data_IF_583090836479
#
_entry.id   IF_583090836479
#
_cell.length_a   1.000
_cell.length_b   1.000
_cell.length_c   1.000
_cell.angle_alpha   90.00
_cell.angle_beta   90.00
_cell.angle_gamma   90.00
#
_symmetry.space_group_name_H-M   'P 1'
#
loop_
_entity.id
_entity.type
_entity.pdbx_description
1 polymer ?
#
# COMPACT_ATOMS: atom_id res chain seq x y z
N UNK A 1 13.62 15.76 25.74
CA UNK A 1 12.01 15.15 24.65
C UNK A 1 12.56 14.95 23.18
N UNK A 2 12.67 14.11 22.37
CA UNK A 2 12.94 14.08 20.74
C UNK A 2 11.84 14.14 20.09
N UNK A 3 11.33 15.44 19.14
CA UNK A 3 10.18 15.77 18.18
C UNK A 3 10.45 14.43 17.00
N UNK A 4 9.80 13.09 17.54
CA UNK A 4 9.93 12.80 16.33
C UNK A 4 10.06 12.51 14.95
N UNK A 5 10.11 12.92 13.82
CA UNK A 5 10.32 13.31 12.70
C UNK A 5 10.03 12.00 11.58
N UNK A 6 9.46 11.63 10.32
CA UNK A 6 10.08 11.31 9.38
C UNK A 6 10.92 12.03 9.07
N UNK A 7 10.63 13.13 8.07
CA UNK A 7 11.49 14.52 7.61
C UNK A 7 12.24 15.14 8.60
N UNK A 8 13.45 15.00 9.46
CA UNK A 8 13.54 15.96 10.05
C UNK A 8 14.00 17.78 9.19
N UNK A 9 13.79 18.79 9.78
CA UNK A 9 14.21 19.80 8.74
C UNK A 9 15.51 19.35 8.97
N UNK A 10 15.68 19.79 7.27
CA UNK A 10 16.94 19.72 6.50
C UNK A 10 17.16 21.16 7.30
N UNK A 11 18.45 21.01 7.54
CA UNK A 11 19.44 22.63 8.84
C UNK A 11 19.26 23.71 8.12
N UNK A 12 18.31 23.97 7.07
CA UNK A 12 18.00 24.89 6.40
C UNK A 12 16.67 25.45 6.38
N UNK A 13 16.31 24.75 6.86
CA UNK A 13 14.21 24.74 7.88
C UNK A 13 13.60 24.68 6.18
N UNK A 14 13.76 24.28 5.33
CA UNK A 14 13.08 24.31 4.07
C UNK A 14 12.33 22.61 3.99
N UNK A 15 10.72 22.84 4.13
CA UNK A 15 10.40 20.99 4.03
C UNK A 15 10.68 20.95 2.70
N UNK A 16 10.66 21.42 1.76
CA UNK A 16 10.22 21.33 0.10
C UNK A 16 11.79 20.18 -0.29
N UNK A 17 12.88 20.39 0.63
CA UNK A 17 13.81 19.50 -0.01
C UNK A 17 14.02 18.09 -0.13
N UNK A 18 13.02 17.19 0.72
CA UNK A 18 12.40 15.49 0.50
C UNK A 18 12.27 15.37 -0.63
N UNK A 19 11.41 15.99 -1.03
CA UNK A 19 10.30 15.73 -2.31
C UNK A 19 11.96 15.66 -4.04
N UNK A 20 12.50 16.47 -3.68
CA UNK A 20 13.77 17.19 -4.54
C UNK A 20 14.98 15.89 -4.66
N UNK A 21 14.55 15.65 -3.24
CA UNK A 21 15.94 14.65 -2.81
C UNK A 21 15.51 12.96 -3.23
N UNK A 22 14.41 12.70 -2.90
CA UNK A 22 13.52 11.81 -3.29
C UNK A 22 13.07 11.85 -4.98
N UNK A 23 13.06 12.50 -5.46
CA UNK A 23 12.65 12.87 -7.13
C UNK A 23 14.54 12.41 -7.77
N UNK A 24 15.39 13.21 -6.93
CA UNK A 24 16.60 12.71 -7.76
C UNK A 24 17.25 11.20 -7.22
N UNK A 25 16.59 11.14 -6.28
CA UNK A 25 17.31 9.43 -6.00
C UNK A 25 16.48 8.77 -7.35
N UNK A 26 14.97 8.75 -7.31
CA UNK A 26 14.17 7.87 -8.17
C UNK A 26 14.74 8.17 -9.57
N UNK A 27 14.99 8.92 -10.24
CA UNK A 27 16.00 9.32 -11.54
C UNK A 27 17.44 8.76 -11.27
N UNK A 28 17.94 8.89 -10.55
CA UNK A 28 19.45 7.74 -10.54
C UNK A 28 19.03 6.62 -10.17
N UNK A 29 18.17 5.85 -9.48
CA UNK A 29 17.66 4.52 -9.63
C UNK A 29 17.10 3.81 -11.19
N UNK A 30 16.26 4.61 -11.16
CA UNK A 30 15.94 4.15 -12.50
C UNK A 30 16.66 4.54 -13.84
N UNK A 31 17.51 5.52 -14.30
CA UNK A 31 18.82 4.99 -14.72
C UNK A 31 20.12 4.16 -14.92
N UNK A 32 20.10 3.79 -13.21
CA UNK A 32 21.46 2.67 -12.78
C UNK A 32 20.46 1.56 -13.26
N UNK A 33 19.01 1.17 -13.22
CA UNK A 33 18.40 0.12 -13.22
C UNK A 33 18.13 -0.06 -14.88
N UNK A 34 18.47 0.70 -15.70
CA UNK A 34 17.81 1.03 -16.78
C UNK A 34 18.17 -0.87 -17.71
N UNK A 35 19.69 -0.76 -17.32
CA UNK A 35 20.50 -1.74 -17.77
C UNK A 35 20.63 -3.35 -17.44
N UNK A 36 19.88 -3.15 -16.11
CA UNK A 36 19.45 -4.13 -15.17
C UNK A 36 18.59 -5.50 -15.75
N UNK A 37 18.95 -6.83 -15.54
CA UNK A 37 18.07 -7.58 -16.57
C UNK A 37 16.57 -7.20 -15.54
N UNK A 38 16.18 -6.93 -14.76
CA UNK A 38 14.99 -6.42 -14.37
C UNK A 38 14.30 -5.67 -15.37
N UNK A 39 14.22 -4.73 -16.10
CA UNK A 39 13.62 -4.05 -16.97
C UNK A 39 13.25 -5.23 -18.06
N UNK A 40 14.26 -6.07 -18.70
CA UNK A 40 14.01 -6.83 -19.35
C UNK A 40 12.38 -7.63 -19.06
N UNK A 41 12.90 -8.21 -17.78
CA UNK A 41 12.18 -9.35 -17.23
C UNK A 41 10.29 -8.64 -16.58
N UNK A 42 10.45 -7.37 -16.44
CA UNK A 42 8.85 -6.35 -16.42
C UNK A 42 8.36 -6.23 -17.59
N UNK A 43 8.92 -6.18 -19.13
CA UNK A 43 8.67 -5.65 -20.08
C UNK A 43 7.94 -7.31 -20.70
N UNK A 44 8.51 -8.62 -20.23
CA UNK A 44 8.10 -10.25 -20.57
C UNK A 44 6.53 -9.85 -19.81
N UNK A 45 6.62 -9.66 -18.26
CA UNK A 45 5.51 -9.65 -17.59
C UNK A 45 4.51 -8.60 -18.67
N UNK A 46 4.67 -6.88 -18.89
CA UNK A 46 3.84 -6.76 -19.48
C UNK A 46 3.22 -6.89 -20.63
N UNK A 47 3.87 -7.75 -21.33
CA UNK A 47 3.35 -8.65 -22.78
C UNK A 47 2.29 -9.51 -22.32
N UNK A 48 3.21 -10.32 -21.16
CA UNK A 48 2.11 -11.75 -20.97
C UNK A 48 0.77 -10.88 -20.62
N UNK A 49 0.75 -10.28 -19.60
CA UNK A 49 -0.37 -9.66 -19.18
C UNK A 49 -1.53 -8.90 -20.10
N UNK A 50 -0.86 -8.44 -21.43
CA UNK A 50 -1.37 -8.01 -22.60
C UNK A 50 -1.96 -9.05 -23.64
N UNK A 51 -1.17 -10.05 -23.94
CA UNK A 51 -1.80 -11.32 -24.13
C UNK A 51 -2.52 -11.55 -23.68
N UNK A 52 -2.57 -11.93 -22.62
CA UNK A 52 -3.63 -13.03 -21.59
C UNK A 52 -4.23 -12.34 -21.13
N UNK A 53 -4.94 -10.52 -21.60
CA UNK A 53 -5.63 -9.67 -20.89
C UNK A 53 -6.07 -10.24 -19.05
N UNK A 54 -4.90 -10.23 -18.40
CA UNK A 54 -5.46 -10.45 -16.72
C UNK A 54 -5.11 -9.06 -16.20
N UNK A 55 -5.11 -7.92 -16.89
CA UNK A 55 -5.26 -6.58 -16.02
C UNK A 55 -5.61 -5.47 -17.49
N UNK A 56 -5.52 -4.13 -16.73
CA UNK A 56 -5.25 -3.60 -17.46
C UNK A 56 -4.04 -2.96 -17.70
N UNK A 57 -3.52 -2.92 -19.00
CA UNK A 57 -1.54 -2.78 -18.74
C UNK A 57 -1.05 -1.56 -18.46
N UNK A 58 -0.46 -1.75 -17.49
CA UNK A 58 0.40 -0.46 -16.69
C UNK A 58 1.68 0.27 -17.41
N UNK A 59 1.94 0.92 -17.14
CA UNK A 59 3.47 1.44 -17.63
C UNK A 59 4.39 0.30 -16.59
N UNK A 60 5.48 0.73 -17.19
CA UNK A 60 6.75 -0.03 -17.30
C UNK A 60 7.34 -0.54 -16.14
N UNK A 61 7.65 1.03 -15.36
CA UNK A 61 8.11 1.61 -13.98
C UNK A 61 7.09 1.07 -13.07
N UNK A 62 5.82 1.04 -13.24
CA UNK A 62 4.80 -0.19 -12.11
C UNK A 62 5.15 -1.55 -12.26
N UNK A 63 5.84 -2.47 -13.26
CA UNK A 63 6.37 -3.44 -12.94
C UNK A 63 7.28 -3.78 -12.60
N UNK A 64 8.28 -2.62 -12.75
CA UNK A 64 9.72 -2.79 -12.56
C UNK A 64 9.92 -2.51 -11.23
N UNK A 65 9.00 -1.44 -10.44
CA UNK A 65 8.83 -1.58 -9.20
C UNK A 65 8.79 -3.04 -8.48
N UNK A 66 7.39 -3.49 -8.89
CA UNK A 66 7.01 -5.01 -8.27
C UNK A 66 7.97 -5.88 -8.13
N UNK A 67 9.04 -6.19 -9.34
CA UNK A 67 10.17 -6.62 -9.57
C UNK A 67 11.22 -6.28 -7.98
N UNK A 68 11.29 -5.46 -8.19
CA UNK A 68 12.34 -4.81 -6.96
C UNK A 68 11.67 -5.44 -5.93
N UNK A 69 10.21 -5.12 -5.56
CA UNK A 69 9.52 -5.63 -4.49
C UNK A 69 9.37 -7.45 -3.73
N UNK A 70 9.38 -7.94 -4.70
CA UNK A 70 9.48 -8.98 -4.94
C UNK A 70 11.34 -9.47 -4.40
N UNK A 71 12.03 -8.97 -4.86
CA UNK A 71 13.40 -9.30 -4.31
C UNK A 71 13.87 -8.82 -2.86
N UNK A 72 13.18 -7.63 -2.23
CA UNK A 72 12.87 -7.20 -1.23
C UNK A 72 12.43 -8.10 -0.59
N UNK A 73 10.97 -8.79 -0.43
CA UNK A 73 10.49 -9.80 0.39
C UNK A 73 10.86 -10.88 0.50
N UNK A 74 11.43 -11.54 -0.99
CA UNK A 74 12.25 -12.93 -0.59
C UNK A 74 13.68 -12.51 -0.03
N UNK A 75 14.60 -11.36 -0.23
CA UNK A 75 15.19 -11.33 0.89
C UNK A 75 14.92 -11.31 2.84
N UNK A 76 13.98 -10.29 3.09
CA UNK A 76 13.58 -10.25 4.01
C UNK A 76 12.62 -11.64 4.72
N UNK A 77 11.74 -11.97 4.25
CA UNK A 77 10.99 -13.09 4.45
C UNK A 77 10.82 -14.61 4.26
N UNK A 78 11.71 -15.06 3.25
CA UNK A 78 11.99 -16.25 3.05
C UNK A 78 12.70 -17.54 4.26
N UNK A 79 13.33 -16.53 5.09
CA UNK A 79 13.54 -17.13 6.87
C UNK A 79 11.69 -17.57 7.40
N UNK A 80 10.89 -16.36 6.83
CA UNK A 80 9.62 -16.61 7.95
C UNK A 80 8.99 -17.59 6.84
N UNK A 81 8.82 -17.64 5.85
CA UNK A 81 8.41 -18.26 4.97
C UNK A 81 8.42 -19.56 4.92
N UNK A 82 9.45 -20.54 5.67
CA UNK A 82 9.81 -21.23 6.00
C UNK A 82 9.13 -22.33 6.62
N UNK A 83 7.84 -21.61 7.67
CA UNK A 83 6.88 -22.33 8.45
C UNK A 83 5.55 -22.64 8.10
N UNK A 84 5.62 -21.88 6.68
CA UNK A 84 4.03 -21.87 5.92
C UNK A 84 4.01 -23.45 5.27
N UNK A 85 2.98 -23.91 5.53
CA UNK A 85 2.33 -25.07 5.03
C UNK A 85 0.34 -24.48 3.99
N UNK A 86 0.24 -25.39 3.27
CA UNK A 86 -1.27 -25.17 2.81
C UNK A 86 -2.21 -25.13 3.52
N UNK A 87 -2.09 -26.36 4.85
CA UNK A 87 -3.04 -25.86 6.40
C UNK A 87 -3.02 -24.83 6.79
N UNK A 88 -1.58 -24.77 7.26
CA UNK A 88 -1.64 -23.15 7.77
C UNK A 88 -2.11 -22.08 7.31
N UNK A 89 -1.51 -21.87 5.81
CA UNK A 89 -2.11 -20.88 5.10
C UNK A 89 -3.89 -20.66 5.13
N UNK A 90 -4.54 -21.94 4.58
CA UNK A 90 -6.05 -21.89 4.76
C UNK A 90 -6.43 -21.40 6.05
N UNK A 91 -6.07 -22.62 7.10
CA UNK A 91 -6.59 -21.76 8.16
C UNK A 91 -6.23 -20.44 8.78
N UNK A 92 -5.39 -19.58 8.38
CA UNK A 92 -5.20 -18.48 8.94
C UNK A 92 -6.03 -16.94 7.81
N UNK A 93 -6.09 -17.75 6.50
CA UNK A 93 -7.91 -17.14 5.76
C UNK A 93 -8.80 -17.49 6.29
N UNK A 94 -9.13 -18.45 7.18
CA UNK A 94 -10.55 -18.90 7.67
C UNK A 94 -10.32 -17.78 8.74
N UNK A 95 -9.58 -17.48 9.61
CA UNK A 95 -9.76 -17.07 11.17
C UNK A 95 -9.44 -15.59 10.40
N UNK A 96 -9.01 -15.10 9.39
CA UNK A 96 -9.47 -13.56 8.95
C UNK A 96 -10.94 -13.70 8.03
N UNK A 97 -11.71 -14.58 7.39
CA UNK A 97 -13.12 -14.32 7.35
C UNK A 97 -13.76 -13.98 7.99
N UNK A 98 -13.81 -15.30 8.93
CA UNK A 98 -14.78 -15.16 10.49
C UNK A 98 -14.57 -13.86 11.12
N UNK A 99 -13.24 -13.28 11.30
CA UNK A 99 -13.47 -11.83 12.10
C UNK A 99 -13.63 -10.82 11.50
N UNK A 100 -13.85 -11.09 10.05
CA UNK A 100 -14.89 -9.80 9.44
C UNK A 100 -16.08 -9.96 9.43
N UNK A 101 -17.16 -11.09 9.31
CA UNK A 101 -18.18 -11.36 9.11
C UNK A 101 -18.45 -11.37 10.68
N UNK A 102 -17.95 -11.74 12.13
CA UNK A 102 -18.51 -11.54 12.84
C UNK A 102 -17.94 -10.43 14.05
N UNK A 103 -18.42 -9.36 14.47
CA UNK A 103 -18.17 -8.21 14.96
C UNK A 103 -17.98 -9.16 16.70
N UNK A 104 -19.13 -10.04 17.20
CA UNK A 104 -19.10 -10.86 18.15
C UNK A 104 -17.78 -11.72 18.70
N UNK A 105 -17.50 -12.28 17.80
CA UNK A 105 -16.53 -13.63 17.66
C UNK A 105 -14.43 -12.67 17.33
N UNK A 106 -14.71 -11.66 17.18
CA UNK A 106 -13.46 -10.50 16.67
C UNK A 106 -12.52 -10.76 17.58
N UNK A 107 -12.99 -10.39 18.99
CA UNK A 107 -11.76 -10.32 20.04
C UNK A 107 -11.17 -12.02 20.29
N UNK A 108 -11.90 -12.87 20.41
CA UNK A 108 -11.55 -14.21 20.50
C UNK A 108 -10.66 -14.78 18.99
N UNK A 109 -11.29 -14.46 18.13
CA UNK A 109 -10.02 -14.88 16.89
C UNK A 109 -9.10 -14.16 16.59
N UNK A 110 -8.65 -12.59 17.15
CA UNK A 110 -7.85 -11.75 17.08
C UNK A 110 -6.38 -12.18 18.02
N UNK A 111 -7.27 -13.14 19.43
CA UNK A 111 -6.11 -13.96 20.06
C UNK A 111 -5.77 -15.16 19.81
N UNK A 112 -6.77 -15.83 18.72
CA UNK A 112 -5.91 -17.00 18.08
C UNK A 112 -5.20 -16.76 17.08
N UNK A 113 -5.38 -15.68 16.06
CA UNK A 113 -4.47 -15.50 15.12
C UNK A 113 -3.06 -14.83 15.65
N UNK A 114 -3.28 -14.18 17.20
CA UNK A 114 -2.06 -13.40 17.98
C UNK A 114 -1.01 -14.81 18.07
N UNK A 115 -1.92 -16.05 18.62
CA UNK A 115 -1.12 -16.63 19.08
C UNK A 115 -0.33 -17.56 18.32
N UNK A 116 -1.17 -18.25 16.61
CA UNK A 116 -0.89 -18.70 15.51
C UNK A 116 0.40 -17.80 14.74
N UNK A 117 0.48 -16.63 14.47
CA UNK A 117 1.16 -15.65 14.46
C UNK A 117 2.73 -15.83 14.56
N UNK A 118 2.50 -15.57 16.43
CA UNK A 118 3.69 -15.59 16.99
C UNK A 118 4.33 -17.27 17.27
N UNK A 119 3.97 -17.94 16.91
CA UNK A 119 4.50 -19.65 17.35
C UNK A 119 4.57 -20.14 15.51
N UNK A 120 3.88 -19.23 15.18
CA UNK A 120 4.41 -19.57 13.42
C UNK A 120 4.79 -18.98 12.45
N UNK A 121 3.93 -17.94 12.37
CA UNK A 121 4.36 -17.02 11.41
C UNK A 121 5.52 -16.22 11.41
N UNK A 122 5.71 -16.01 12.71
CA UNK A 122 6.84 -14.93 13.07
C UNK A 122 7.59 -15.68 13.12
N UNK A 123 8.29 -16.68 13.26
CA UNK A 123 9.46 -17.50 13.22
C UNK A 123 10.55 -17.84 12.73
N UNK A 124 11.55 -17.26 12.54
CA UNK A 124 12.27 -17.06 11.23
C UNK A 124 13.19 -18.00 11.42
N UNK A 125 13.35 -19.03 10.75
CA UNK A 125 14.38 -20.28 10.26
C UNK A 125 15.59 -18.93 9.95
N UNK A 126 16.67 -19.14 10.76
CA UNK A 126 17.72 -18.90 10.76
C UNK A 126 18.39 -18.87 9.53
N UNK A 127 19.17 -20.90 9.75
CA UNK A 127 19.45 -21.42 8.71
C UNK A 127 18.88 -21.56 7.58
N UNK A 128 17.40 -21.50 7.42
CA UNK A 128 16.85 -21.91 5.51
C UNK A 128 17.43 -20.29 4.93
N UNK A 129 17.84 -20.80 4.04
CA UNK A 129 17.58 -19.88 2.31
C UNK A 129 17.01 -20.90 1.86
N UNK A 130 15.66 -19.75 0.80
CA UNK A 130 14.96 -20.76 0.28
C UNK A 130 15.70 -20.99 -1.45
N UNK A 131 15.70 -22.04 -1.67
CA UNK A 131 16.41 -22.59 -2.98
C UNK A 131 15.70 -22.37 -4.17
N UNK A 132 16.22 -21.38 -4.97
CA UNK A 132 15.75 -20.31 -5.74
C UNK A 132 14.78 -20.96 -7.46
N UNK A 133 13.29 -21.88 -6.58
CA UNK A 133 12.77 -22.47 -7.44
C UNK A 133 11.49 -22.29 -7.25
N UNK A 134 10.18 -22.55 -8.05
CA UNK A 134 8.79 -21.97 -8.46
C UNK A 134 8.25 -22.03 -7.30
N UNK A 135 7.84 -23.57 -6.69
CA UNK A 135 7.77 -23.37 -5.22
C UNK A 135 8.00 -22.97 -3.78
N UNK A 136 9.12 -22.26 -3.54
CA UNK A 136 9.65 -21.64 -2.78
C UNK A 136 8.81 -20.20 -3.13
N UNK A 137 8.89 -19.43 -4.21
CA UNK A 137 8.28 -18.47 -4.94
C UNK A 137 6.46 -18.47 -4.01
N UNK A 138 6.06 -19.80 -4.63
CA UNK A 138 4.62 -19.87 -4.03
C UNK A 138 4.48 -19.88 -2.34
N UNK A 139 5.85 -20.21 -1.45
CA UNK A 139 5.64 -20.22 0.11
C UNK A 139 6.07 -19.04 0.48
N UNK A 140 6.67 -18.26 -0.16
CA UNK A 140 6.84 -17.00 0.44
C UNK A 140 5.40 -16.06 0.46
N UNK A 141 4.74 -16.31 -1.39
CA UNK A 141 3.71 -14.96 -1.18
C UNK A 141 2.54 -16.28 -0.15
N UNK A 142 2.32 -17.46 0.03
CA UNK A 142 1.27 -17.69 0.96
C UNK A 142 1.40 -17.29 2.12
N UNK A 143 3.27 -17.17 2.51
CA UNK A 143 3.13 -16.41 3.70
C UNK A 143 3.01 -14.60 4.18
N UNK A 144 2.91 -14.43 2.94
CA UNK A 144 2.73 -12.53 2.85
C UNK A 144 1.28 -12.82 2.86
N UNK A 145 0.62 -13.61 2.15
CA UNK A 145 -0.95 -13.91 2.80
C UNK A 145 -1.60 -13.44 3.95
N UNK A 146 -0.76 -15.43 4.35
CA UNK A 146 -1.45 -15.21 5.57
C UNK A 146 -1.14 -14.80 6.67
N UNK A 147 -0.31 -13.40 6.19
CA UNK A 147 0.40 -12.05 7.43
C UNK A 147 -0.82 -11.40 7.64
N UNK A 148 -2.14 -11.00 6.13
CA UNK A 148 -2.80 -10.25 6.18
C UNK A 148 -2.10 -8.98 6.29
N UNK A 149 -1.08 -8.15 6.18
CA UNK A 149 -0.44 -7.25 5.72
C UNK A 149 -0.23 -6.67 4.77
N UNK A 150 0.12 -7.84 3.45
CA UNK A 150 0.23 -7.29 2.54
C UNK A 150 -0.65 -7.82 1.17
N UNK A 151 -1.80 -7.17 1.47
CA UNK A 151 -3.17 -7.89 1.08
C UNK A 151 -3.08 -7.19 -0.82
N UNK A 152 -2.74 -6.49 -1.24
CA UNK A 152 -2.79 -5.93 -2.23
C UNK A 152 -1.43 -6.09 -2.97
N UNK A 153 -0.28 -6.08 -2.34
CA UNK A 153 1.04 -6.92 -2.41
C UNK A 153 0.97 -8.69 -3.20
N UNK A 154 0.06 -8.93 -2.27
CA UNK A 154 0.08 -10.20 -3.13
C UNK A 154 -1.04 -10.63 -4.07
N UNK A 155 -2.18 -9.44 -4.36
CA UNK A 155 -2.76 -9.59 -5.59
C UNK A 155 -2.15 -9.41 -6.99
N UNK A 156 -0.43 -8.47 -6.42
CA UNK A 156 0.50 -8.16 -8.18
C UNK A 156 1.50 -9.06 -7.65
N UNK A 157 1.69 -9.98 -7.10
CA UNK A 157 2.43 -11.00 -6.91
C UNK A 157 2.34 -12.33 -7.41
N UNK A 158 0.58 -12.22 -7.53
CA UNK A 158 0.11 -13.32 -8.08
C UNK A 158 -0.18 -13.42 -9.90
N UNK A 159 0.16 -12.20 -9.95
CA UNK A 159 0.42 -12.20 -11.55
C UNK A 159 1.27 -12.43 -12.14
N UNK A 160 2.62 -12.13 -11.03
CA UNK A 160 4.19 -12.95 -11.60
C UNK A 160 3.94 -14.54 -11.45
N UNK A 161 2.93 -15.21 -10.33
CA UNK A 161 3.41 -16.43 -9.88
C UNK A 161 2.68 -17.01 -11.42
N UNK A 162 1.64 -16.03 -12.01
CA UNK A 162 0.63 -17.19 -13.19
C UNK A 162 1.49 -16.68 -14.23
N UNK A 163 2.71 -15.99 -14.91
CA UNK A 163 3.54 -15.64 -15.46
C UNK A 163 4.44 -16.87 -15.01
N UNK A 164 5.14 -16.90 -14.12
CA UNK A 164 6.24 -17.41 -13.84
C UNK A 164 5.97 -19.67 -13.82
N UNK A 165 4.65 -19.83 -13.80
CA UNK A 165 4.52 -21.38 -13.86
C UNK A 165 4.41 -21.64 -15.27
N UNK A 166 5.17 -20.87 -16.35
CA UNK A 166 4.94 -21.15 -17.66
C UNK A 166 6.34 -21.57 -18.40
N UNK A 167 7.32 -20.95 -17.02
CA UNK A 167 8.75 -20.47 -17.06
C UNK A 167 9.45 -21.68 -16.90
N UNK A 168 10.81 -22.18 -17.52
CA UNK A 168 11.58 -23.50 -17.12
C UNK A 168 11.98 -22.98 -15.83
N UNK A 169 13.21 -24.04 -15.18
CA UNK A 169 13.61 -23.80 -13.81
C UNK A 169 14.59 -23.37 -14.02
N UNK A 170 15.34 -23.44 -15.02
CA UNK A 170 16.72 -22.16 -15.15
C UNK A 170 16.53 -20.73 -15.58
N UNK A 171 14.88 -20.57 -16.42
CA UNK A 171 14.72 -18.66 -15.97
C UNK A 171 14.22 -18.24 -14.23
N UNK A 172 13.36 -19.62 -13.68
CA UNK A 172 12.93 -19.07 -12.34
C UNK A 172 14.76 -19.13 -11.29
N UNK A 173 15.54 -19.68 -11.59
CA UNK A 173 16.55 -19.69 -11.27
C UNK A 173 17.09 -18.01 -11.08
N UNK A 174 16.91 -18.16 -12.38
CA UNK A 174 17.87 -16.35 -13.09
C UNK A 174 17.01 -15.40 -12.36
N UNK A 175 15.65 -15.41 -12.40
CA UNK A 175 14.48 -14.54 -12.13
C UNK A 175 14.71 -13.72 -10.52
N UNK A 176 14.83 -15.05 -9.74
CA UNK A 176 15.59 -14.68 -8.40
C UNK A 176 16.64 -14.33 -8.25
N UNK A 177 17.89 -14.62 -8.62
CA UNK A 177 18.81 -13.83 -8.46
C UNK A 177 18.85 -12.84 -9.01
N UNK A 178 18.30 -12.01 -10.65
CA UNK A 178 18.42 -11.07 -10.38
C UNK A 178 17.46 -10.13 -9.49
N UNK A 179 16.45 -10.67 -9.41
CA UNK A 179 16.00 -9.39 -8.25
C UNK A 179 16.06 -9.30 -7.33
N UNK A 180 17.48 -10.47 -6.62
CA UNK A 180 18.34 -10.28 -5.41
C UNK A 180 19.26 -9.13 -5.69
N UNK A 181 19.72 -9.41 -6.76
CA UNK A 181 20.98 -8.29 -7.36
C UNK A 181 20.44 -6.62 -7.36
N UNK A 182 19.15 -6.79 -7.43
CA UNK A 182 18.25 -5.46 -8.02
C UNK A 182 18.40 -4.61 -6.52
N UNK A 183 17.73 -5.87 -5.87
CA UNK A 183 17.81 -5.10 -3.98
C UNK A 183 18.89 -4.98 -3.81
N UNK A 184 20.25 -6.00 -3.67
CA UNK A 184 21.67 -5.14 -3.51
C UNK A 184 21.91 -3.50 -4.21
N UNK A 185 21.55 -3.76 -5.48
CA UNK A 185 21.79 -2.67 -6.14
C UNK A 185 20.46 -0.92 -5.20
N UNK A 186 19.34 -1.30 -5.33
CA UNK A 186 18.58 -0.65 -4.54
C UNK A 186 19.02 0.31 -3.51
N UNK A 187 19.59 -0.82 -2.29
CA UNK A 187 19.77 -0.74 -0.81
C UNK A 187 21.13 0.18 -1.16
N UNK A 188 21.81 -0.63 -1.70
CA UNK A 188 23.28 0.37 -1.72
C UNK A 188 23.09 2.03 -2.28
N UNK A 189 22.10 1.93 -3.09
CA UNK A 189 21.65 3.60 -3.42
C UNK A 189 20.99 4.30 -2.31
N UNK A 190 20.26 3.67 -1.81
CA UNK A 190 18.74 4.41 -1.13
C UNK A 190 19.48 4.44 0.17
N UNK A 191 20.30 3.63 0.70
CA UNK A 191 20.71 3.80 2.63
C UNK A 191 20.86 5.03 2.73
N UNK A 192 22.52 5.32 1.61
CA UNK A 192 23.44 6.87 2.03
C UNK A 192 22.34 8.10 1.49
N UNK A 193 21.32 7.99 1.16
CA UNK A 193 20.69 9.39 0.45
C UNK A 193 19.03 9.11 1.30
N UNK A 194 18.77 7.95 1.76
CA UNK A 194 16.65 8.29 2.20
C UNK A 194 17.56 7.68 3.37
N UNK A 195 18.53 6.80 4.10
CA UNK A 195 18.67 6.86 5.71
C UNK A 195 18.50 7.56 6.29
N UNK A 196 18.93 8.72 5.95
CA UNK A 196 18.77 9.99 7.41
C UNK A 196 17.27 10.33 7.58
N UNK A 197 16.32 10.31 6.84
CA UNK A 197 15.13 10.27 7.28
C UNK A 197 14.10 9.15 7.88
N UNK A 198 15.18 8.32 8.14
CA UNK A 198 14.84 6.64 9.48
C UNK A 198 15.38 6.80 10.46
N UNK A 199 16.14 8.12 10.90
CA UNK A 199 16.98 7.69 12.30
C UNK A 199 16.03 7.80 13.36
N UNK A 200 15.14 8.65 13.61
CA UNK A 200 14.12 8.94 14.03
C UNK A 200 13.14 7.68 14.65
N UNK A 201 13.09 7.09 13.74
CA UNK A 201 11.87 5.99 13.37
C UNK A 201 12.74 5.04 13.87
N UNK A 202 13.91 4.41 13.44
CA UNK A 202 14.93 3.05 14.28
C UNK A 202 14.98 3.44 15.72
N UNK A 203 15.29 4.54 16.17
CA UNK A 203 15.35 5.01 17.51
C UNK A 203 13.99 4.48 18.45
N UNK A 204 13.37 4.73 17.64
CA UNK A 204 11.66 4.44 18.19
C UNK A 204 11.18 3.23 18.37
N UNK A 205 11.11 2.19 16.66
CA UNK A 205 11.28 0.97 16.94
C UNK A 205 11.73 0.30 17.71
N UNK A 206 12.76 0.18 17.90
CA UNK A 206 14.26 -0.04 18.71
C UNK A 206 13.69 0.26 20.33
N UNK A 207 13.52 1.19 20.71
CA UNK A 207 12.93 1.27 21.89
C UNK A 207 12.05 0.21 22.21
N UNK A 208 10.69 0.20 21.69
CA UNK A 208 9.45 -0.33 21.59
C UNK A 208 9.77 -1.83 21.01
N UNK A 209 10.39 -2.36 20.92
CA UNK A 209 10.54 -3.96 20.46
C UNK A 209 10.62 -4.83 21.15
N UNK A 210 10.52 -4.80 22.44
CA UNK A 210 10.08 -5.34 23.62
C UNK A 210 8.78 -5.76 23.95
N UNK A 211 8.32 -4.43 24.22
CA UNK A 211 7.14 -4.37 24.52
C UNK A 211 5.72 -4.80 23.87
N UNK A 212 6.25 -5.07 22.58
CA UNK A 212 4.91 -5.26 21.28
C UNK A 212 5.84 -6.77 21.05
N UNK A 213 6.51 -7.13 21.43
CA UNK A 213 6.76 -8.62 20.78
C UNK A 213 5.43 -9.70 20.31
N UNK A 214 4.81 -9.65 21.28
CA UNK A 214 3.56 -10.79 21.58
C UNK A 214 2.30 -9.88 20.75
N UNK A 215 1.98 -9.61 20.32
CA UNK A 215 0.51 -8.52 19.37
C UNK A 215 1.02 -8.66 18.22
N UNK A 216 -0.36 -8.95 17.30
CA UNK A 216 -0.28 -8.70 15.75
C UNK A 216 -0.16 -7.88 15.04
N UNK A 217 -0.20 -6.62 15.93
CA UNK A 217 -0.03 -5.11 15.68
C UNK A 217 1.88 -5.26 15.65
N UNK A 218 2.59 -6.51 15.92
CA UNK A 218 3.86 -6.18 15.89
C UNK A 218 4.58 -6.16 14.69
N UNK A 219 4.20 -6.94 13.45
CA UNK A 219 4.30 -6.83 12.30
C UNK A 219 4.68 -5.38 11.36
N UNK A 220 4.10 -4.13 12.15
CA UNK A 220 4.95 -2.72 12.01
C UNK A 220 6.45 -2.28 12.21
N UNK A 221 6.60 -2.79 13.40
CA UNK A 221 7.65 -3.05 14.01
C UNK A 221 8.69 -4.14 13.93
N UNK A 222 8.60 -4.79 12.88
CA UNK A 222 9.46 -5.67 11.93
C UNK A 222 9.97 -5.37 10.55
N UNK A 223 8.91 -4.09 10.26
CA UNK A 223 9.54 -3.67 8.82
C UNK A 223 11.16 -3.48 8.88
N UNK A 224 11.59 -4.04 8.02
CA UNK A 224 12.52 -3.41 7.63
C UNK A 224 12.86 -1.83 6.93
N UNK A 225 13.94 -1.13 7.07
CA UNK A 225 14.36 0.33 6.71
C UNK A 225 14.74 0.23 5.34
N UNK A 226 15.03 -0.96 4.76
CA UNK A 226 14.50 -1.08 2.80
C UNK A 226 13.42 -0.92 2.48
N UNK A 227 12.33 -1.02 3.31
CA UNK A 227 10.56 -1.67 3.05
C UNK A 227 10.19 0.08 2.96
N UNK A 228 10.79 0.78 3.53
CA UNK A 228 10.56 2.56 4.00
C UNK A 228 10.89 2.93 2.55
N UNK A 229 12.53 2.76 2.29
CA UNK A 229 13.07 3.40 0.81
C UNK A 229 12.22 3.08 -0.07
N UNK A 230 11.76 1.55 -0.55
CA UNK A 230 11.03 1.28 -1.37
C UNK A 230 9.70 1.79 -1.33
N UNK A 231 8.85 2.08 -0.34
CA UNK A 231 7.52 2.91 0.05
C UNK A 231 8.12 4.22 -0.91
N UNK A 232 8.65 5.00 -0.29
CA UNK A 232 9.46 5.94 -0.53
C UNK A 232 9.34 6.71 -2.15
N UNK A 233 10.40 5.66 -2.59
CA UNK A 233 10.58 5.50 -4.09
C UNK A 233 9.25 5.53 -4.66
N UNK A 234 8.28 4.32 -4.96
CA UNK A 234 7.52 3.67 -5.37
C UNK A 234 6.69 4.80 -5.45
N UNK A 235 5.98 5.77 -4.42
CA UNK A 235 5.67 6.27 -3.94
C UNK A 235 5.68 8.04 -5.49
N UNK A 236 7.02 8.15 -5.63
CA UNK A 236 7.26 9.23 -6.63
C UNK A 236 7.63 8.60 -7.87
N UNK A 237 7.02 7.37 -8.17
CA UNK A 237 7.33 6.32 -9.51
C UNK A 237 5.61 6.37 -9.49
N UNK A 238 4.53 6.10 -8.92
CA UNK A 238 3.32 6.52 -9.13
C UNK A 238 2.84 7.73 -9.00
N UNK A 239 3.49 8.90 -8.59
CA UNK A 239 2.61 10.27 -8.69
C UNK A 239 3.34 10.20 -10.35
N UNK A 240 4.25 10.33 -11.07
CA UNK A 240 4.74 10.57 -12.44
C UNK A 240 3.91 9.66 -12.84
N UNK A 241 3.95 8.31 -13.22
CA UNK A 241 3.10 7.59 -13.74
C UNK A 241 1.57 7.67 -14.15
N UNK A 242 0.88 8.33 -13.07
CA UNK A 242 -0.29 8.38 -12.95
C UNK A 242 -0.84 9.95 -12.92
N UNK A 243 0.38 10.99 -13.15
CA UNK A 243 0.09 12.11 -13.33
C UNK A 243 -1.36 12.59 -14.44
N UNK A 244 -0.61 11.85 -15.50
CA UNK A 244 -1.94 12.27 -16.99
C UNK A 244 -3.07 11.80 -16.79
N UNK A 245 -2.97 10.44 -16.25
CA UNK A 245 -4.50 10.09 -15.82
C UNK A 245 -4.89 11.11 -14.68
N UNK A 246 -4.57 11.19 -13.54
CA UNK A 246 -5.21 12.42 -12.92
C UNK A 246 -5.22 13.76 -13.14
N UNK A 247 -4.51 14.46 -13.67
CA UNK A 247 -4.99 15.74 -14.56
C UNK A 247 -5.99 15.55 -15.26
N UNK A 248 -6.59 14.63 -16.21
CA UNK A 248 -7.41 14.72 -16.93
C UNK A 248 -8.93 14.47 -16.32
N UNK A 249 -8.70 14.00 -15.11
CA UNK A 249 -9.83 13.91 -13.61
C UNK A 249 -10.91 15.11 -13.65
N UNK A 250 -12.16 14.79 -13.38
CA UNK A 250 -12.89 16.46 -13.44
C UNK A 250 -13.02 16.99 -12.37
N UNK A 251 -13.33 15.64 -11.36
CA UNK A 251 -13.39 15.89 -9.61
C UNK A 251 -12.19 15.45 -8.96
N UNK A 252 -11.84 16.48 -7.98
CA UNK A 252 -10.81 15.46 -7.09
C UNK A 252 -11.12 15.63 -5.47
N UNK A 253 -10.36 14.67 -5.03
CA UNK A 253 -10.82 14.56 -3.75
C UNK A 253 -9.23 14.67 -2.43
N UNK A 254 -9.43 14.96 -1.73
CA UNK A 254 -7.78 14.94 -1.11
C UNK A 254 -8.14 13.76 0.11
N UNK A 255 -7.72 12.78 0.22
CA UNK A 255 -7.70 11.92 1.44
C UNK A 255 -7.10 12.16 2.31
N UNK A 256 -7.71 12.83 3.58
CA UNK A 256 -6.31 13.04 5.28
C UNK A 256 -6.55 12.14 6.08
N UNK A 257 -5.64 11.43 6.19
CA UNK A 257 -6.18 10.34 7.94
C UNK A 257 -6.11 11.26 8.83
N UNK A 258 -7.37 10.98 9.61
CA UNK A 258 -7.67 11.69 11.11
C UNK A 258 -6.47 11.62 12.09
N UNK A 259 -5.65 11.65 11.97
CA UNK A 259 -4.87 11.61 12.78
C UNK A 259 -3.83 12.69 12.71
N UNK A 260 -4.31 13.43 11.81
CA UNK A 260 -3.91 14.84 11.82
C UNK A 260 -4.68 15.87 12.35
N UNK A 261 -5.78 15.44 12.76
CA UNK A 261 -6.29 15.97 14.13
C UNK A 261 -5.77 16.54 14.89
N UNK A 262 -5.88 17.55 15.66
CA UNK A 262 -5.03 17.95 16.94
C UNK A 262 -5.57 17.12 17.85
N UNK A 263 -5.27 16.44 18.60
CA UNK A 263 -5.76 15.55 20.21
C UNK A 263 -6.53 16.14 21.29
N UNK A 264 -6.21 17.49 22.05
CA UNK A 264 -6.32 19.01 22.96
C UNK A 264 -7.17 19.49 22.01
N UNK A 265 -7.79 20.42 21.01
CA UNK A 265 -8.20 21.28 20.42
C UNK A 265 -9.96 21.27 21.29
N UNK A 266 -9.96 22.42 22.07
CA UNK A 266 -11.33 22.51 22.58
C UNK A 266 -12.24 22.29 21.59
N UNK A 267 -12.97 20.75 21.77
CA UNK A 267 -13.71 19.96 20.82
C UNK A 267 -13.91 19.98 19.36
N UNK A 268 -13.02 19.37 19.19
CA UNK A 268 -12.95 18.95 17.67
C UNK A 268 -14.00 18.58 16.63
N UNK A 269 -14.55 19.05 15.97
CA UNK A 269 -15.79 19.28 15.32
C UNK A 269 -16.25 18.11 14.24
N UNK A 270 -15.09 17.42 14.20
CA UNK A 270 -15.46 16.00 13.57
C UNK A 270 -16.61 15.10 13.62
N UNK A 271 -17.36 15.42 12.55
CA UNK A 271 -18.89 14.63 12.13
C UNK A 271 -18.72 13.37 11.77
N UNK A 272 -18.92 12.14 12.03
CA UNK A 272 -19.19 10.73 11.48
C UNK A 272 -20.19 10.12 11.29
N UNK A 273 -20.91 10.43 10.10
CA UNK A 273 -21.93 9.67 9.50
C UNK A 273 -21.94 8.16 9.31
N UNK A 274 -20.77 7.29 9.72
CA UNK A 274 -20.66 5.93 9.46
C UNK A 274 -19.40 5.49 8.95
N UNK A 275 -19.52 6.19 7.27
CA UNK A 275 -18.46 5.78 6.27
C UNK A 275 -17.74 7.11 6.10
N UNK A 276 -18.53 8.45 6.08
CA UNK A 276 -18.04 9.54 5.95
C UNK A 276 -17.46 10.47 6.72
N UNK A 277 -16.44 10.61 7.14
CA UNK A 277 -16.10 11.43 7.72
C UNK A 277 -15.43 12.90 7.83
N UNK A 278 -16.51 14.16 8.26
CA UNK A 278 -16.10 15.49 7.18
C UNK A 278 -15.64 16.37 8.74
N UNK A 279 -14.99 17.50 8.24
CA UNK A 279 -14.33 18.49 9.55
C UNK A 279 -15.57 19.35 9.06
N UNK A 280 -16.06 19.88 10.25
CA UNK A 280 -16.98 21.27 9.89
C UNK A 280 -15.96 22.70 10.68
N UNK A 281 -14.37 22.35 10.57
CA UNK A 281 -13.88 23.48 11.13
C UNK A 281 -14.03 23.73 12.67
N UNK A 282 -12.65 23.42 13.32
CA UNK A 282 -12.90 23.62 15.05
C UNK A 282 -11.58 24.90 15.15
N UNK A 283 -10.36 25.00 14.65
CA UNK A 283 -9.60 25.31 15.39
C UNK A 283 -8.99 26.29 14.51
N UNK A 284 -8.17 27.18 14.20
CA UNK A 284 -7.27 27.43 13.27
C UNK A 284 -5.93 26.77 12.57
N UNK A 285 -5.36 26.47 14.25
CA UNK A 285 -3.81 25.78 14.14
C UNK A 285 -4.55 24.28 13.96
N UNK A 286 -5.45 23.62 13.75
CA UNK A 286 -5.73 22.33 13.38
C UNK A 286 -5.34 22.23 11.56
N UNK A 287 -4.79 21.36 10.71
CA UNK A 287 -4.14 21.19 9.67
C UNK A 287 -5.08 20.60 8.61
N UNK A 288 -6.01 20.21 9.72
CA UNK A 288 -7.34 19.43 8.25
C UNK A 288 -8.15 20.62 8.31
N UNK A 289 -8.68 21.76 9.24
CA UNK A 289 -9.22 23.53 8.82
C UNK A 289 -8.40 24.05 8.04
N UNK A 290 -7.25 23.74 8.32
CA UNK A 290 -6.21 24.99 6.89
C UNK A 290 -6.18 24.46 6.00
N UNK A 291 -6.03 23.19 5.92
CA UNK A 291 -6.13 22.47 4.19
C UNK A 291 -7.70 22.61 3.71
N UNK A 292 -8.26 22.23 4.71
CA UNK A 292 -9.81 22.42 4.28
C UNK A 292 -10.11 24.07 3.31
N UNK A 293 -9.92 24.76 4.46
CA UNK A 293 -10.08 26.36 4.05
C UNK A 293 -9.30 26.65 2.67
N UNK A 294 -7.93 26.31 2.78
CA UNK A 294 -7.23 26.40 1.45
C UNK A 294 -7.59 25.47 0.49
N UNK A 295 -8.60 24.65 0.33
CA UNK A 295 -9.15 24.12 -1.16
C UNK A 295 -10.36 24.00 -1.12
N UNK A 296 -10.90 25.11 -0.06
CA UNK A 296 -12.83 25.23 -0.53
C UNK A 296 -12.92 25.99 -1.97
N UNK A 297 -12.16 26.77 -2.25
CA UNK A 297 -12.31 27.98 -3.48
C UNK A 297 -11.98 27.27 -5.08
N UNK A 298 -11.26 25.97 -4.79
CA UNK A 298 -10.81 25.03 -6.30
C UNK A 298 -11.65 24.16 -6.46
N UNK A 299 -12.95 23.82 -5.45
CA UNK A 299 -13.72 22.97 -6.51
C UNK A 299 -13.47 21.57 -5.73
N UNK A 300 -12.24 21.22 -5.02
CA UNK A 300 -12.12 20.04 -4.26
C UNK A 300 -13.14 19.70 -3.44
N UNK A 301 -12.75 18.42 -2.69
CA UNK A 301 -13.51 17.77 -1.77
C UNK A 301 -12.19 17.31 -0.45
N UNK A 302 -12.51 17.39 0.58
CA UNK A 302 -11.61 17.01 1.93
C UNK A 302 -12.37 15.78 2.14
N UNK A 303 -12.19 14.32 2.33
CA UNK A 303 -12.69 13.41 2.71
C UNK A 303 -11.46 12.17 3.86
N UNK A 304 -12.37 12.91 5.23
CA UNK A 304 -11.53 12.23 6.23
C UNK A 304 -11.58 10.35 6.54
N UNK A 305 -10.48 10.14 6.38
CA UNK A 305 -9.86 8.52 6.75
C UNK A 305 -9.53 7.76 7.73
N UNK A 306 -9.97 7.14 8.72
CA UNK A 306 -9.36 6.90 10.06
C UNK A 306 -8.82 5.48 9.89
N UNK A 307 -8.40 4.58 9.29
CA UNK A 307 -8.13 3.36 8.82
C UNK A 307 -8.09 2.48 7.43
N UNK A 308 -7.07 1.91 7.30
CA UNK A 308 -7.10 1.08 5.91
C UNK A 308 -8.28 0.43 5.83
N UNK A 309 -9.27 -0.09 6.46
CA UNK A 309 -10.96 -0.54 6.66
C UNK A 309 -11.56 0.06 6.32
N UNK A 310 -11.57 1.48 6.69
CA UNK A 310 -12.34 2.14 6.16
C UNK A 310 -12.02 3.14 4.73
N UNK A 311 -10.64 2.96 4.29
CA UNK A 311 -10.64 3.31 3.39
C UNK A 311 -11.04 2.72 2.06
N UNK A 312 -10.53 0.58 2.04
CA UNK A 312 -11.41 0.14 0.85
C UNK A 312 -12.56 0.14 1.46
N UNK A 313 -13.74 0.49 2.12
CA UNK A 313 -15.03 0.53 1.68
C UNK A 313 -15.37 1.54 1.47
N UNK A 314 -14.99 2.73 1.76
CA UNK A 314 -14.83 4.43 1.38
C UNK A 314 -14.69 4.08 -0.25
N UNK A 315 -13.21 3.05 -0.91
CA UNK A 315 -12.94 3.23 -2.16
C UNK A 315 -14.13 1.90 -3.56
N UNK A 316 -14.74 0.73 -2.47
CA UNK A 316 -15.44 0.22 -3.26
C UNK A 316 -16.66 0.91 -3.35
N UNK A 317 -17.32 1.86 -2.81
CA UNK A 317 -18.35 2.77 -2.97
C UNK A 317 -17.71 3.63 -4.54
N UNK A 318 -16.78 3.65 -4.40
CA UNK A 318 -16.29 4.49 -5.75
C UNK A 318 -16.40 3.59 -7.29
N UNK A 319 -16.32 2.63 -7.22
CA UNK A 319 -15.91 1.46 -8.54
C UNK A 319 -16.71 1.95 -9.50
N UNK A 320 -18.18 2.79 -9.33
CA UNK A 320 -18.81 3.36 -10.55
C UNK A 320 -18.30 4.54 -11.46
N UNK A 321 -17.51 5.70 -10.74
CA UNK A 321 -17.27 6.94 -11.22
C UNK A 321 -16.03 7.11 -11.57
N UNK A 322 -15.96 7.02 -13.07
CA UNK A 322 -14.28 6.81 -13.86
C UNK A 322 -13.52 8.48 -13.97
N UNK A 323 -14.55 9.73 -12.96
CA UNK A 323 -14.01 11.22 -13.22
C UNK A 323 -13.47 11.60 -11.90
N UNK A 324 -12.71 10.75 -11.15
CA UNK A 324 -12.48 10.95 -10.00
C UNK A 324 -11.36 10.77 -9.94
N UNK A 325 -9.99 11.93 -9.25
CA UNK A 325 -8.60 11.82 -8.76
C UNK A 325 -8.70 11.74 -7.46
N UNK A 326 -7.69 11.12 -7.54
CA UNK A 326 -7.77 11.36 -5.30
C UNK A 326 -6.15 11.37 -4.99
N UNK A 327 -5.79 12.67 -4.37
CA UNK A 327 -4.62 13.16 -3.66
C UNK A 327 -4.89 12.13 -2.17
N UNK A 328 -4.23 11.23 -2.47
CA UNK A 328 -4.04 10.41 -0.67
C UNK A 328 -2.85 10.76 -0.06
N UNK A 329 -3.00 11.13 0.97
CA UNK A 329 -1.93 11.34 2.56
C UNK A 329 -2.14 10.42 3.03
N UNK A 330 -0.78 9.69 3.31
CA UNK A 330 -0.78 8.77 4.33
C UNK A 330 1.04 8.64 4.44
N UNK A 331 1.12 7.55 6.16
CA UNK A 331 2.24 7.34 6.47
C UNK A 331 2.78 6.46 5.46
N UNK A 332 4.41 6.36 5.02
CA UNK A 332 5.08 6.01 4.03
C UNK A 332 4.75 3.84 4.10
N UNK A 333 4.81 3.70 5.31
CA UNK A 333 4.36 1.94 5.39
C UNK A 333 2.83 1.76 4.94
N UNK A 334 1.89 2.78 4.86
CA UNK A 334 0.39 2.49 4.76
C UNK A 334 0.14 3.24 3.39
N UNK A 335 0.84 3.92 2.70
CA UNK A 335 0.89 4.56 1.23
C UNK A 335 0.69 4.07 0.36
N UNK A 336 1.35 2.45 0.34
CA UNK A 336 1.84 1.76 -0.54
C UNK A 336 0.20 0.41 -0.93
N UNK A 337 -0.04 0.09 0.26
CA UNK A 337 -1.29 -0.67 0.39
C UNK A 337 -2.66 0.38 -0.37
N UNK A 338 -2.70 1.72 0.18
CA UNK A 338 -3.85 2.53 -0.92
C UNK A 338 -3.33 2.58 -2.08
N UNK A 339 -2.21 3.04 -2.46
CA UNK A 339 -2.07 3.56 -3.95
C UNK A 339 -2.38 1.89 -4.83
N UNK A 340 -2.10 0.89 -4.51
CA UNK A 340 -2.70 -0.22 -5.13
C UNK A 340 -4.29 -0.58 -5.28
N UNK A 341 -4.51 -0.48 -4.06
CA UNK A 341 -5.89 -0.74 -3.62
C UNK A 341 -6.75 0.63 -4.88
N UNK A 342 -6.06 1.85 -5.12
CA UNK A 342 -7.04 2.80 -6.17
C UNK A 342 -6.70 2.46 -7.49
N UNK A 343 -5.58 1.83 -7.56
CA UNK A 343 -4.77 1.28 -8.91
C UNK A 343 -5.75 -0.01 -9.14
N UNK A 344 -6.13 -0.71 -8.20
CA UNK A 344 -7.07 -2.03 -8.49
C UNK A 344 -8.56 -1.99 -9.49
N UNK A 345 -8.88 -0.33 -8.83
CA UNK A 345 -9.79 0.29 -9.39
C UNK A 345 -9.75 1.06 -10.97
N UNK A 346 -8.48 1.09 -11.31
CA UNK A 346 -8.53 1.97 -12.34
C UNK A 346 -8.75 3.85 -11.66
N UNK A 347 -8.70 3.99 -10.56
CA UNK A 347 -8.66 5.59 -10.25
C UNK A 347 -6.85 5.94 -10.24
N UNK A 348 -7.07 7.13 -10.96
CA UNK A 348 -5.95 7.85 -10.97
C UNK A 348 -5.59 8.97 -9.47
N UNK A 349 -4.70 8.86 -9.10
CA UNK A 349 -4.27 9.26 -7.62
C UNK A 349 -3.06 9.75 -7.78
N UNK A 350 -2.83 10.70 -6.94
CA UNK A 350 -1.44 11.27 -6.44
C UNK A 350 -1.34 11.10 -5.18
N UNK A 351 0.09 11.27 -4.60
CA UNK A 351 0.15 10.98 -3.21
C UNK A 351 1.18 11.63 -2.11
N UNK A 352 0.82 11.82 -1.16
CA UNK A 352 1.86 12.71 -0.59
C UNK A 352 1.86 11.81 1.05
N UNK A 353 3.36 11.68 0.80
CA UNK A 353 3.67 11.26 2.14
C UNK A 353 3.86 12.22 3.82
N UNK A 354 3.35 11.97 4.72
CA UNK A 354 3.35 12.75 6.13
C UNK A 354 4.74 12.65 6.79
N UNK A 355 5.01 14.37 7.09
CA UNK A 355 6.17 14.36 7.63
C UNK A 355 6.38 13.85 8.54
N UNK A 356 5.46 13.54 9.34
CA UNK A 356 5.69 12.88 10.97
C UNK A 356 4.04 12.11 11.20
N UNK A 357 4.59 11.03 11.76
CA UNK A 357 3.46 10.02 12.06
C UNK A 357 3.29 9.92 13.70
N UNK A 358 2.06 11.01 13.83
CA UNK A 358 2.14 10.67 15.62
C UNK A 358 1.15 10.01 16.13
N UNK A 359 0.50 9.14 15.09
CA UNK A 359 -0.53 7.77 15.29
C UNK A 359 0.12 7.02 16.40
N UNK A 360 -1.04 6.85 17.51
CA UNK A 360 -0.45 5.80 18.61
C UNK A 360 -0.64 4.17 17.80
N UNK A 361 -1.52 4.02 16.95
CA UNK A 361 -1.15 2.78 16.25
C UNK A 361 0.72 2.36 15.59
N UNK A 362 0.85 3.66 15.27
CA UNK A 362 1.91 3.08 14.28
C UNK A 362 3.79 3.50 15.37
N UNK A 363 3.12 4.32 16.47
CA UNK A 363 3.99 4.88 17.60
C UNK A 363 3.23 5.41 18.85
N UNK A 364 2.91 4.55 19.80
CA UNK A 364 2.35 4.55 20.89
C UNK A 364 2.74 5.52 22.12
N UNK A 365 4.01 5.69 21.82
CA UNK A 365 4.77 6.65 22.18
C UNK A 365 5.27 8.40 22.08
N UNK A 366 4.45 8.03 20.71
CA UNK A 366 4.88 9.63 19.83
C UNK A 366 3.63 10.17 20.89
N UNK A 367 4.01 11.30 21.21
CA UNK A 367 3.36 12.57 22.03
C UNK A 367 3.50 13.57 20.77
N UNK A 368 3.85 13.85 19.86
CA UNK A 368 4.12 14.62 18.49
C UNK A 368 2.71 14.50 17.16
N UNK A 369 2.55 15.41 17.15
CA UNK A 369 1.63 15.49 16.40
C UNK A 369 1.75 15.15 14.80
N UNK A 370 1.18 14.40 14.07
CA UNK A 370 0.96 14.09 12.67
C UNK A 370 1.00 15.66 11.63
N UNK A 371 2.01 15.17 10.97
CA UNK A 371 2.44 16.58 10.33
C UNK A 371 2.83 16.45 8.73
N UNK A 372 2.07 17.14 7.96
CA UNK A 372 2.22 17.06 6.24
C UNK A 372 2.64 18.22 5.68
N UNK A 373 3.73 17.80 4.79
CA UNK A 373 4.05 19.32 4.18
C UNK A 373 2.66 19.76 3.09
N UNK A 374 2.03 20.78 3.85
CA UNK A 374 0.81 21.74 3.06
C UNK A 374 1.45 22.33 1.63
N UNK A 375 2.72 22.65 1.37
CA UNK A 375 3.36 23.18 0.53
C UNK A 375 3.10 22.28 -0.59
N UNK A 376 3.69 20.82 -0.51
CA UNK A 376 3.56 19.67 -1.46
C UNK A 376 2.31 19.27 -1.78
N UNK A 377 1.01 19.58 -0.91
CA UNK A 377 -0.02 19.28 -1.02
C UNK A 377 -0.97 20.24 -2.21
N UNK A 378 -0.55 21.58 -1.94
CA UNK A 378 -1.44 22.74 -2.41
C UNK A 378 -0.29 22.25 -4.01
N UNK A 379 1.21 22.07 -4.37
CA UNK A 379 1.59 21.76 -5.49
C UNK A 379 1.27 20.29 -6.50
N UNK A 380 0.77 19.29 -5.44
CA UNK A 380 0.12 18.24 -6.36
C UNK A 380 -1.06 19.28 -6.74
N UNK A 381 -2.14 20.21 -6.11
CA UNK A 381 -3.14 20.48 -6.14
C UNK A 381 -2.71 21.44 -7.55
N UNK A 382 -2.33 22.43 -7.73
CA UNK A 382 -1.96 23.94 -8.10
C UNK A 382 -1.64 23.44 -9.87
N UNK A 383 -1.45 22.53 -10.18
CA UNK A 383 -1.15 22.45 -11.42
C UNK A 383 -2.53 22.16 -12.19
N UNK A 384 -3.75 22.08 -11.95
CA UNK A 384 -4.91 22.31 -12.03
C UNK A 384 -5.10 23.60 -12.96
N UNK A 385 -5.14 23.76 -14.39
CA UNK A 385 -6.17 24.68 -14.67
C UNK A 385 -7.33 25.22 -14.19
N UNK A 386 -7.82 26.24 -14.22
CA UNK A 386 -8.82 26.73 -13.49
C UNK A 386 -10.13 26.49 -14.51
N UNK A 387 -10.62 25.29 -14.52
CA UNK A 387 -12.07 25.17 -15.28
C UNK A 387 -13.28 25.46 -14.39
N UNK A 388 -13.67 27.08 -14.52
CA UNK A 388 -15.08 27.18 -13.87
C UNK A 388 -16.16 26.16 -14.37
N UNK A 389 -16.53 25.23 -13.15
CA UNK A 389 -17.22 24.60 -13.14
C UNK A 389 -18.81 25.77 -12.41
N UNK A 390 -19.84 25.02 -13.00
CA UNK A 390 -21.06 25.70 -12.49
C UNK A 390 -21.97 25.23 -11.15
N UNK A 391 -22.17 25.82 -10.18
CA UNK A 391 -22.62 25.35 -8.90
C UNK A 391 -23.44 24.62 -9.28
N UNK A 392 -23.16 23.17 -8.85
CA UNK A 392 -24.33 22.75 -8.46
C UNK A 392 -23.93 21.56 -6.49
N UNK A 393 -24.48 22.47 -6.06
CA UNK A 393 -24.84 21.84 -4.36
C UNK A 393 -25.70 20.87 -4.42
N UNK A 394 -25.47 19.55 -5.15
CA UNK A 394 -26.03 18.23 -4.77
C UNK A 394 -25.30 17.33 -4.41
N UNK A 395 -25.34 17.29 -2.75
CA UNK A 395 -24.23 16.19 -2.33
C UNK A 395 -25.07 14.95 -2.08
N UNK A 396 -24.73 13.71 -2.95
CA UNK A 396 -25.10 12.65 -2.98
C UNK A 396 -25.05 12.24 -1.30
N UNK A 397 -26.37 11.91 -0.94
CA UNK A 397 -26.90 11.26 0.39
C UNK A 397 -27.13 9.86 -0.50
N UNK A 398 -25.88 9.10 0.45
CA UNK A 398 -26.13 7.50 0.11
C UNK A 398 -27.34 7.43 1.10
N UNK A 399 -28.03 6.71 0.58
CA UNK A 399 -29.30 5.89 0.78
C UNK A 399 -28.16 4.60 1.42
N UNK A 400 -28.79 4.49 2.68
CA UNK A 400 -28.92 3.19 3.33
C UNK A 400 -29.23 1.52 2.19
N UNK A 401 -28.92 0.83 1.72
CA UNK A 401 -29.66 0.22 1.12
C UNK A 401 -29.36 -1.35 1.36
N UNK A 402 -30.37 -1.89 2.07
CA UNK A 402 -30.71 -3.14 2.15
C UNK A 402 -29.44 -4.44 1.39
N UNK A 403 -28.42 -4.83 2.46
CA UNK A 403 -27.85 -6.28 1.69
C UNK A 403 -29.01 -7.03 1.03
N UNK A 404 -29.03 -7.19 -0.64
CA UNK A 404 -29.53 -8.38 -1.12
C UNK A 404 -27.90 -9.38 -0.93
N UNK A 405 -28.21 -10.72 -1.02
CA UNK A 405 -26.99 -11.57 -1.27
C UNK A 405 -26.57 -11.68 -2.66
N UNK A 406 -25.44 -11.80 -2.69
CA UNK A 406 -24.59 -11.86 -4.06
C UNK A 406 -25.13 -13.45 -4.89
N UNK A 407 -25.42 -13.58 -6.01
CA UNK A 407 -25.98 -14.26 -6.73
C UNK A 407 -24.62 -15.66 -6.78
N UNK A 408 -25.16 -16.25 -6.66
CA UNK A 408 -23.83 -17.75 -6.80
C UNK A 408 -23.59 -17.89 -8.09
N UNK A 409 -22.20 -18.05 -8.37
CA UNK A 409 -21.80 -18.69 -9.90
C UNK A 409 -22.14 -19.82 -10.19
N UNK A 410 -22.42 -19.85 -11.08
CA UNK A 410 -23.02 -21.47 -11.63
C UNK A 410 -22.24 -22.16 -11.82
N UNK A 411 -22.24 -23.63 -10.79
CA UNK A 411 -21.76 -24.63 -10.96
C UNK A 411 -21.14 -25.02 -12.78
N UNK A 412 -19.88 -25.22 -13.21
CA UNK A 412 -19.65 -25.76 -14.39
C UNK A 412 -19.99 -27.68 -14.19
N UNK A 413 -20.75 -28.01 -15.21
CA UNK A 413 -21.22 -29.55 -15.22
C UNK A 413 -20.21 -30.35 -16.44
N UNK A 414 -19.56 -31.42 -15.34
CA UNK A 414 -18.28 -31.80 -16.08
C UNK A 414 -19.18 -32.93 -16.91
N UNK A 415 -18.96 -32.65 -18.00
CA UNK A 415 -19.70 -33.43 -19.49
C UNK A 415 -19.01 -34.64 -19.65
N UNK A 416 -19.34 -36.01 -19.17
CA UNK A 416 -18.98 -37.49 -19.38
C UNK A 416 -18.98 -37.81 -20.92
N UNK A 417 -17.85 -37.80 -21.31
CA UNK A 417 -17.38 -38.43 -22.35
C UNK A 417 -17.87 -40.10 -22.51
N UNK A 418 -18.95 -40.17 -23.00
CA UNK A 418 -18.91 -41.41 -23.51
C UNK A 418 -18.72 -41.51 -24.84
N UNK A 419 -17.55 -42.78 -24.91
CA UNK A 419 -16.86 -43.50 -26.21
C UNK A 419 -18.45 -43.96 -26.89
N UNK A 420 -18.19 -43.97 -27.94
CA UNK A 420 -18.77 -44.72 -29.38
C UNK A 420 -18.03 -44.98 -30.25
N UNK A 421 -17.80 -45.99 -31.17
CA UNK A 421 -17.22 -46.79 -31.89
C UNK A 421 -17.83 -46.06 -32.74
N UNK A 422 -17.03 -45.85 -33.93
CA UNK A 422 -17.82 -46.42 -35.68
C UNK A 422 -16.59 -46.44 -36.49
N UNK A 423 -16.59 -48.00 -36.99
CA UNK A 423 -16.08 -48.85 -38.08
C UNK A 423 -16.67 -47.61 -39.75
N UNK A 424 -15.90 -47.75 -40.19
CA UNK A 424 -15.76 -47.60 -41.69
C UNK A 424 -14.65 -46.64 -42.36
#
# INVERSE_FOLDING_TARGET
MGNFFYFSKLDDGSRGGFYIILKNFTDKFLKSSQSHASMYIAKELRQFITTHQIEKPRSLNEYHIEYLMFGIFWRKYSGYSANINRVLHSLCNALYQIRNQSKTLKPFIDKIRGKVAVSRLYKKNKTYELIPIYENIIRLINWLDASKNFTEEVKRLNNWLVFLEKKSPIYIARFISNAIELEKLFVSMASPVLGNYLQSVNLSVNKHKRKYKNREAANNYKRAEVEYFFYMMATEIFNRELKGEFDKTTRKVVLLPTSLCRPKSVECKLNSDGIEISCTGCSEDCQINDISRSIEGSGAEVQLISGSLDFSKWLSALETNPNIGLVNVACVLDMFPKVYGMRSLNIPSQHILLDQCGCHKHLPSANCPTIIDQQQLLKVYHFIPTVKQPNNKNILKVKPGTFAPHPKKPHKEIAKVKGEKIMG
#
